data_IF_527169956197
#
_entry.id   IF_527169956197
#
_cell.length_a   1.000
_cell.length_b   1.000
_cell.length_c   1.000
_cell.angle_alpha   90.00
_cell.angle_beta   90.00
_cell.angle_gamma   90.00
#
_symmetry.space_group_name_H-M   'P 1'
#
loop_
_entity.id
_entity.type
_entity.pdbx_description
1 polymer ?
#
# COMPACT_ATOMS: atom_id res chain seq x y z
N UNK A 1 -9.22 -23.80 0.13
CA UNK A 1 -9.31 -23.94 1.74
C UNK A 1 -10.64 -23.28 2.21
N UNK A 2 -11.76 -24.11 2.51
CA UNK A 2 -12.95 -23.85 2.49
C UNK A 2 -13.37 -22.85 4.13
N UNK A 3 -13.22 -23.01 5.12
CA UNK A 3 -13.53 -22.78 6.33
C UNK A 3 -12.88 -21.48 6.34
N UNK A 4 -11.54 -20.98 6.09
CA UNK A 4 -10.97 -19.96 5.98
C UNK A 4 -11.91 -18.83 5.51
N UNK A 5 -12.37 -19.37 3.98
CA UNK A 5 -13.19 -18.43 2.83
C UNK A 5 -14.70 -18.23 4.06
N UNK A 6 -14.84 -19.19 4.44
CA UNK A 6 -16.59 -19.37 4.91
C UNK A 6 -16.38 -17.94 6.04
N UNK A 7 -14.97 -17.88 6.65
CA UNK A 7 -15.16 -16.25 7.71
C UNK A 7 -14.77 -15.25 6.60
N UNK A 8 -13.95 -15.40 6.02
CA UNK A 8 -13.85 -13.79 5.15
C UNK A 8 -15.22 -13.61 4.39
N UNK A 9 -16.25 -14.28 3.84
CA UNK A 9 -17.26 -14.18 3.39
C UNK A 9 -18.26 -13.69 4.34
N UNK A 10 -18.35 -14.30 5.48
CA UNK A 10 -19.57 -14.08 6.28
C UNK A 10 -19.14 -13.19 7.82
N UNK A 11 -17.98 -12.56 8.17
CA UNK A 11 -17.68 -11.94 9.57
C UNK A 11 -17.87 -10.71 8.80
N UNK A 12 -18.96 -10.12 8.51
CA UNK A 12 -18.90 -8.64 8.00
C UNK A 12 -19.14 -7.88 8.82
N UNK A 13 -19.07 -7.87 10.06
CA UNK A 13 -19.41 -6.99 11.32
C UNK A 13 -18.35 -5.85 11.95
N UNK A 14 -18.39 -4.99 12.20
CA UNK A 14 -17.21 -4.04 12.72
C UNK A 14 -16.56 -5.17 13.88
N UNK A 15 -17.18 -5.53 14.96
CA UNK A 15 -16.33 -6.46 15.82
C UNK A 15 -15.56 -7.54 15.07
N UNK A 16 -15.75 -8.15 13.46
CA UNK A 16 -14.85 -9.29 13.15
C UNK A 16 -13.95 -8.89 12.01
N UNK A 17 -13.52 -7.10 12.21
CA UNK A 17 -12.42 -6.46 11.31
C UNK A 17 -11.27 -7.43 11.59
N UNK A 18 -10.75 -7.13 12.62
CA UNK A 18 -9.16 -8.20 12.68
C UNK A 18 -9.30 -9.32 12.28
N UNK A 19 -10.47 -10.26 12.72
CA UNK A 19 -10.74 -11.63 12.49
C UNK A 19 -10.47 -11.58 10.86
N UNK A 20 -11.08 -10.82 10.28
CA UNK A 20 -11.09 -11.00 8.78
C UNK A 20 -9.43 -10.51 8.20
N UNK A 21 -9.14 -9.46 8.71
CA UNK A 21 -7.78 -9.13 8.18
C UNK A 21 -6.79 -10.27 8.22
N UNK A 22 -7.01 -10.82 9.57
CA UNK A 22 -5.90 -12.35 9.92
C UNK A 22 -6.27 -13.62 8.89
N UNK A 23 -7.61 -13.99 8.78
CA UNK A 23 -8.50 -14.36 8.16
C UNK A 23 -7.38 -14.18 6.89
N UNK A 24 -7.51 -13.07 6.12
CA UNK A 24 -7.16 -12.88 4.99
C UNK A 24 -4.99 -12.64 5.00
N UNK A 25 -4.76 -12.21 5.96
CA UNK A 25 -3.40 -12.61 6.07
C UNK A 25 -2.85 -14.04 5.98
N UNK A 26 -3.67 -14.93 6.52
CA UNK A 26 -3.12 -16.05 6.23
C UNK A 26 -3.39 -16.85 4.67
N UNK A 27 -4.87 -16.48 4.36
CA UNK A 27 -4.89 -16.84 3.00
C UNK A 27 -3.95 -16.52 1.81
N UNK A 28 -3.35 -15.06 1.66
CA UNK A 28 -2.22 -14.91 1.33
C UNK A 28 -0.81 -15.63 1.36
N UNK A 29 -0.64 -15.89 2.66
CA UNK A 29 0.57 -17.07 3.21
C UNK A 29 0.68 -18.22 1.89
N UNK A 30 -0.83 -18.73 2.32
CA UNK A 30 -1.24 -20.22 1.39
C UNK A 30 -0.90 -19.90 0.29
N UNK A 31 -1.66 -18.59 -0.67
CA UNK A 31 -1.23 -18.73 -1.67
C UNK A 31 0.41 -18.34 -2.04
N UNK A 32 1.13 -17.91 -1.52
CA UNK A 32 2.71 -18.19 -1.47
C UNK A 32 3.22 -19.17 -1.67
N UNK A 33 2.44 -20.20 -0.58
CA UNK A 33 3.32 -21.49 -0.09
C UNK A 33 2.43 -22.32 -1.44
N UNK A 34 1.48 -22.38 -1.89
CA UNK A 34 0.43 -23.18 -2.59
C UNK A 34 1.36 -22.78 -4.49
N UNK A 35 1.87 -21.64 -4.55
CA UNK A 35 1.86 -20.82 -5.93
C UNK A 35 0.46 -20.60 -6.43
N UNK A 36 0.41 -19.92 -7.71
CA UNK A 36 -0.63 -19.06 -8.97
C UNK A 36 -1.46 -20.91 -9.23
N UNK A 37 -0.57 -21.72 -9.84
CA UNK A 37 -1.33 -22.71 -10.67
C UNK A 37 -2.27 -23.33 -9.66
N UNK A 38 -2.20 -23.55 -8.60
CA UNK A 38 -2.59 -23.97 -6.85
C UNK A 38 -3.94 -23.66 -7.05
N UNK A 39 -3.56 -22.02 -6.58
CA UNK A 39 -4.08 -21.17 -5.62
C UNK A 39 -5.69 -20.32 -7.16
N UNK A 40 -5.46 -20.29 -8.25
CA UNK A 40 -6.48 -19.76 -8.97
C UNK A 40 -7.17 -19.51 -9.29
N UNK A 41 -8.26 -20.79 -8.76
CA UNK A 41 -9.72 -20.93 -8.44
C UNK A 41 -9.97 -20.28 -7.08
N UNK A 42 -9.36 -20.41 -6.14
CA UNK A 42 -9.69 -19.35 -4.83
C UNK A 42 -9.24 -18.20 -4.68
N UNK A 43 -8.21 -17.23 -5.54
CA UNK A 43 -7.44 -16.10 -6.05
C UNK A 43 -8.42 -15.40 -6.32
N UNK A 44 -9.78 -15.48 -6.91
CA UNK A 44 -10.98 -14.65 -8.27
C UNK A 44 -12.34 -14.93 -6.44
N UNK A 45 -12.10 -15.52 -5.97
CA UNK A 45 -13.14 -15.73 -4.75
C UNK A 45 -12.82 -14.72 -3.42
N UNK A 46 -11.29 -14.95 -3.47
CA UNK A 46 -10.81 -14.10 -2.56
C UNK A 46 -10.52 -12.61 -2.77
N UNK A 47 -9.92 -12.63 -4.06
CA UNK A 47 -10.21 -11.03 -4.19
C UNK A 47 -11.03 -9.99 -4.40
N UNK A 48 -12.42 -11.11 -4.82
CA UNK A 48 -13.98 -10.41 -4.80
C UNK A 48 -14.13 -9.93 -3.64
N UNK A 49 -14.03 -10.97 -2.50
CA UNK A 49 -14.33 -10.39 -0.98
C UNK A 49 -13.59 -9.30 -0.63
N UNK A 50 -12.42 -9.35 -0.68
CA UNK A 50 -11.40 -8.22 -0.61
C UNK A 50 -12.08 -6.76 -1.18
N UNK A 51 -12.00 -6.91 -2.44
CA UNK A 51 -12.84 -6.13 -3.54
C UNK A 51 -14.09 -5.23 -2.62
N UNK A 52 -14.99 -5.91 -2.26
CA UNK A 52 -16.37 -5.58 -1.18
C UNK A 52 -16.08 -4.98 0.13
N UNK A 53 -15.00 -5.71 0.60
CA UNK A 53 -14.21 -5.19 2.29
C UNK A 53 -14.13 -3.61 1.82
N UNK A 54 -12.79 -3.51 1.11
CA UNK A 54 -12.20 -2.31 0.38
C UNK A 54 -13.35 -1.12 0.05
N UNK A 55 -14.42 -1.41 -0.31
CA UNK A 55 -15.32 -0.58 -1.02
C UNK A 55 -16.39 -0.02 0.13
N UNK A 56 -16.44 -0.69 1.45
CA UNK A 56 -17.00 -1.18 2.34
C UNK A 56 -15.90 0.54 3.24
N UNK A 57 -16.41 1.49 3.51
CA UNK A 57 -15.72 2.74 4.49
C UNK A 57 -15.04 2.58 5.53
N UNK A 58 -13.80 2.43 5.64
CA UNK A 58 -13.05 1.90 6.70
C UNK A 58 -12.48 3.51 7.35
N UNK A 59 -12.47 3.43 8.49
CA UNK A 59 -12.17 4.74 9.16
C UNK A 59 -10.68 4.94 8.84
N UNK A 60 -10.24 6.14 8.98
CA UNK A 60 -8.78 6.69 8.81
C UNK A 60 -8.26 6.45 10.10
N UNK A 61 -7.04 5.49 10.12
CA UNK A 61 -6.38 5.02 11.11
C UNK A 61 -6.86 3.41 11.28
N UNK A 62 -7.89 2.63 10.70
CA UNK A 62 -8.17 1.16 10.97
C UNK A 62 -6.83 0.55 10.95
N UNK A 63 -6.78 -0.18 12.01
CA UNK A 63 -5.23 -0.93 11.81
C UNK A 63 -5.61 -2.43 10.81
N UNK A 64 -6.56 -2.57 10.51
CA UNK A 64 -6.86 -3.60 9.31
C UNK A 64 -6.19 -2.99 8.19
N UNK A 65 -6.31 -1.94 7.52
CA UNK A 65 -5.46 -1.08 6.69
C UNK A 65 -3.93 -1.86 6.16
N UNK A 66 -3.09 -1.79 7.46
CA UNK A 66 -1.79 -2.42 7.19
C UNK A 66 -1.60 -4.47 6.52
N UNK A 67 -2.81 -4.83 7.42
CA UNK A 67 -3.09 -6.21 7.13
C UNK A 67 -3.17 -6.31 5.19
N UNK A 68 -4.47 -5.79 4.90
CA UNK A 68 -4.67 -5.65 3.55
C UNK A 68 -3.92 -5.10 2.64
N UNK A 69 -3.12 -3.94 2.64
CA UNK A 69 -1.76 -3.88 2.11
C UNK A 69 -0.82 -4.74 2.05
N UNK A 70 -0.45 -5.15 3.38
CA UNK A 70 0.69 -6.77 3.08
C UNK A 70 0.27 -7.63 2.16
N UNK A 71 -1.48 -7.81 2.44
CA UNK A 71 -1.99 -8.77 1.59
C UNK A 71 -1.93 -8.58 -0.01
N UNK A 72 -2.39 -7.41 -0.38
CA UNK A 72 -2.30 -7.01 -1.68
C UNK A 72 -1.06 -7.34 -1.93
N UNK A 73 0.32 -7.05 -1.84
CA UNK A 73 1.14 -7.18 -1.35
C UNK A 73 1.96 -8.31 -2.14
N UNK A 74 1.75 -9.59 -1.24
CA UNK A 74 1.28 -11.05 -2.10
C UNK A 74 0.43 -11.57 -2.90
N UNK A 75 -0.38 -11.32 -2.90
CA UNK A 75 -1.39 -11.38 -4.17
C UNK A 75 -0.55 -10.73 -5.65
N UNK A 76 -0.17 -9.70 -5.01
CA UNK A 76 0.41 -9.21 -6.81
C UNK A 76 2.01 -9.76 -7.02
N UNK A 77 2.84 -10.27 -5.93
CA UNK A 77 4.14 -11.11 -6.23
C UNK A 77 3.68 -12.50 -6.84
N UNK A 78 2.44 -13.34 -6.05
CA UNK A 78 2.07 -14.62 -6.58
C UNK A 78 1.48 -14.52 -8.27
N UNK A 79 0.96 -13.01 -8.22
CA UNK A 79 -0.41 -13.17 -9.81
C UNK A 79 0.80 -12.69 -10.81
N UNK A 80 1.22 -12.01 -10.59
CA UNK A 80 2.29 -10.84 -11.18
C UNK A 80 1.07 -10.17 -12.26
N UNK A 81 1.26 -10.06 -13.62
CA UNK A 81 0.62 -9.72 -14.72
C UNK A 81 -1.30 -9.91 -14.46
N UNK A 82 -1.42 -10.89 -14.38
CA UNK A 82 -2.97 -11.42 -14.02
C UNK A 82 -3.66 -10.72 -12.38
N UNK A 83 -2.68 -9.91 -11.85
CA UNK A 83 -3.00 -8.88 -10.80
C UNK A 83 -3.55 -7.46 -11.83
N UNK A 84 -3.33 -7.06 -13.14
CA UNK A 84 -3.99 -5.99 -13.52
C UNK A 84 -5.64 -6.04 -13.78
N UNK A 85 -6.31 -7.00 -13.86
CA UNK A 85 -7.69 -6.66 -13.70
C UNK A 85 -8.18 -5.96 -12.38
N UNK A 86 -7.61 -5.99 -11.34
CA UNK A 86 -7.54 -5.84 -9.84
C UNK A 86 -7.36 -4.41 -9.66
N UNK A 87 -6.39 -3.91 -10.49
CA UNK A 87 -5.70 -2.86 -10.28
C UNK A 87 -6.55 -1.32 -10.03
N UNK A 88 -7.94 -1.36 -10.32
CA UNK A 88 -8.73 -0.27 -10.71
C UNK A 88 -9.34 0.22 -9.03
N UNK A 89 -9.64 -1.48 -8.36
CA UNK A 89 -10.26 -1.35 -7.49
C UNK A 89 -8.53 -1.08 -6.24
N UNK A 90 -7.72 -1.68 -6.15
CA UNK A 90 -6.26 -1.23 -5.41
C UNK A 90 -5.67 -0.36 -5.45
N UNK A 91 -5.94 0.84 -6.48
CA UNK A 91 -5.07 1.61 -6.29
C UNK A 91 -5.51 2.53 -5.71
N UNK A 92 -6.36 3.22 -5.66
CA UNK A 92 -7.10 4.23 -4.85
C UNK A 92 -6.69 4.53 -3.42
N UNK A 93 -7.28 3.11 -3.00
CA UNK A 93 -6.85 3.44 -1.64
C UNK A 93 -4.99 3.10 -1.27
N UNK A 94 -4.86 2.58 -1.90
CA UNK A 94 -2.85 2.12 -1.90
C UNK A 94 -2.59 4.09 -2.35
N UNK A 95 -2.75 4.85 -3.17
CA UNK A 95 -2.04 6.01 -3.65
C UNK A 95 -3.16 6.96 -2.21
N UNK A 96 -3.82 6.65 -1.58
CA UNK A 96 -4.49 7.31 0.01
C UNK A 96 -3.68 6.98 1.22
N UNK A 97 -3.22 5.79 1.21
CA UNK A 97 -2.11 5.60 2.34
C UNK A 97 -0.72 6.30 1.78
N UNK A 98 -0.32 6.48 0.56
CA UNK A 98 0.79 7.18 0.04
C UNK A 98 0.78 8.27 0.64
N UNK A 99 -0.57 9.21 0.19
CA UNK A 99 -0.50 10.29 0.74
C UNK A 99 -1.03 10.94 2.67
N UNK A 100 -1.18 10.15 2.97
CA UNK A 100 -1.23 10.09 4.88
C UNK A 100 -0.05 10.94 4.98
N UNK A 101 -0.56 12.28 5.64
CA UNK A 101 0.47 13.27 6.21
C UNK A 101 1.02 12.46 7.57
N UNK A 102 2.12 12.59 7.47
CA UNK A 102 2.98 12.39 8.94
C UNK A 102 2.98 13.49 9.92
N UNK A 103 2.12 13.16 10.83
CA UNK A 103 2.04 14.14 11.93
C UNK A 103 3.11 13.93 12.60
N UNK A 104 4.46 15.03 12.66
CA UNK A 104 5.73 15.14 13.06
C UNK A 104 5.46 15.60 14.88
N UNK A 105 5.21 15.62 15.74
CA UNK A 105 4.85 16.41 17.03
C UNK A 105 6.83 16.53 17.33
N UNK A 106 7.52 17.61 17.36
CA UNK A 106 8.44 18.12 17.61
C UNK A 106 8.42 18.45 19.58
N UNK A 107 9.23 17.80 19.85
CA UNK A 107 9.08 17.71 21.63
C UNK A 107 10.82 18.32 21.71
N UNK A 108 11.40 18.82 22.35
CA UNK A 108 12.55 19.59 22.71
C UNK A 108 12.80 18.80 24.29
N UNK A 109 13.90 17.98 24.28
CA UNK A 109 14.13 16.83 25.11
C UNK A 109 14.55 17.51 26.49
N UNK A 110 14.38 18.93 26.71
CA UNK A 110 14.51 19.08 27.60
C UNK A 110 13.02 19.88 28.96
N UNK A 111 11.94 19.70 28.12
CA UNK A 111 10.21 19.23 28.56
C UNK A 111 10.18 18.11 29.15
N UNK A 112 10.17 18.22 30.64
CA UNK A 112 9.61 16.89 31.63
C UNK A 112 8.26 17.17 31.56
N UNK A 113 7.26 16.63 30.47
CA UNK A 113 6.03 16.79 30.39
C UNK A 113 5.99 15.27 30.52
N UNK A 114 5.22 15.12 31.78
CA UNK A 114 5.09 13.75 32.75
C UNK A 114 3.63 12.48 32.12
N UNK A 115 3.16 13.10 30.45
CA UNK A 115 1.79 13.20 30.47
C UNK A 115 1.92 11.96 28.53
N UNK A 116 3.11 11.49 28.34
CA UNK A 116 3.06 10.94 26.97
C UNK A 116 3.67 9.10 27.22
N UNK A 117 3.71 8.55 28.01
CA UNK A 117 3.71 7.34 28.09
C UNK A 117 3.31 6.22 26.77
N UNK A 118 2.70 6.90 26.29
CA UNK A 118 1.50 6.24 24.69
C UNK A 118 2.17 7.05 23.03
N UNK A 119 2.77 7.46 23.38
CA UNK A 119 3.00 7.94 21.96
C UNK A 119 4.79 8.00 21.30
N UNK A 120 5.01 6.37 20.32
CA UNK A 120 6.48 6.43 20.00
C UNK A 120 7.22 7.56 19.67
N UNK A 121 8.61 7.59 20.40
CA UNK A 121 9.09 8.71 19.71
C UNK A 121 10.79 8.26 18.97
N UNK A 122 10.78 8.53 17.98
CA UNK A 122 12.24 9.02 17.48
C UNK A 122 13.16 10.07 17.94
N UNK A 123 13.99 9.81 18.21
CA UNK A 123 14.95 10.73 18.87
C UNK A 123 15.99 11.28 17.43
N UNK A 124 16.06 12.37 16.64
CA UNK A 124 16.70 12.88 16.29
C UNK A 124 17.84 14.35 16.77
N UNK A 125 19.38 13.51 17.28
CA UNK A 125 20.49 14.94 17.42
C UNK A 125 19.86 15.28 19.23
N UNK A 126 18.50 16.03 19.27
CA UNK A 126 18.70 16.77 20.87
C UNK A 126 17.05 16.65 20.70
N UNK A 127 16.12 16.42 19.42
CA UNK A 127 14.58 16.52 19.21
C UNK A 127 14.14 15.09 19.66
N UNK A 128 13.24 15.41 20.43
CA UNK A 128 12.05 13.60 20.07
C UNK A 128 11.50 14.14 19.45
N UNK A 129 10.78 13.23 18.39
CA UNK A 129 9.87 13.51 17.36
C UNK A 129 8.51 12.19 17.91
N UNK A 130 7.67 12.51 18.15
CA UNK A 130 6.08 11.85 18.05
C UNK A 130 5.98 11.67 17.24
N UNK A 131 5.95 10.22 16.62
CA UNK A 131 5.38 9.74 15.21
C UNK A 131 4.70 8.69 15.51
N UNK A 132 3.24 8.64 15.19
CA UNK A 132 1.96 7.67 15.03
C UNK A 132 2.65 6.75 13.94
N UNK A 133 3.47 5.68 14.62
CA UNK A 133 4.11 4.59 13.93
C UNK A 133 3.57 3.48 13.13
N UNK A 134 1.89 4.06 13.50
CA UNK A 134 0.96 3.08 12.27
C UNK A 134 0.53 3.28 10.94
N UNK A 135 0.80 5.21 11.28
CA UNK A 135 0.33 5.35 9.98
C UNK A 135 2.29 5.51 9.09
N UNK A 136 3.36 5.44 10.23
CA UNK A 136 4.27 5.58 9.05
C UNK A 136 4.60 3.79 8.63
N UNK A 137 3.76 2.75 9.60
CA UNK A 137 3.93 1.49 8.70
C UNK A 137 3.40 1.53 7.56
N UNK A 138 2.28 2.08 7.43
CA UNK A 138 1.11 1.53 6.17
C UNK A 138 1.59 2.67 5.46
N UNK A 139 2.47 3.71 5.41
CA UNK A 139 2.33 4.77 4.41
C UNK A 139 3.94 3.83 3.75
N UNK A 140 5.00 3.17 4.56
CA UNK A 140 6.11 2.82 3.81
C UNK A 140 5.96 1.32 3.07
N UNK A 141 4.59 0.31 3.84
CA UNK A 141 4.16 -0.55 2.81
C UNK A 141 3.68 -0.40 1.76
N UNK A 142 2.81 0.75 1.62
CA UNK A 142 2.19 1.06 0.53
C UNK A 142 2.98 1.91 -0.49
N UNK A 143 4.00 2.67 0.03
CA UNK A 143 5.09 2.87 -0.83
C UNK A 143 5.77 1.93 -1.37
N UNK A 144 6.07 0.89 -0.88
CA UNK A 144 7.30 0.06 -1.64
C UNK A 144 6.35 -0.49 -1.88
N UNK A 145 5.04 -1.29 -2.61
CA UNK A 145 4.01 -1.92 -3.16
C UNK A 145 4.05 -1.00 -4.44
N UNK A 146 4.10 0.11 -4.02
CA UNK A 146 3.56 1.06 -5.55
C UNK A 146 4.94 1.06 -6.31
N UNK A 147 6.16 0.99 -5.53
CA UNK A 147 7.19 0.33 -6.49
C UNK A 147 7.54 -0.85 -7.29
N UNK A 148 6.91 -1.74 -6.58
CA UNK A 148 7.03 -3.04 -7.15
C UNK A 148 5.75 -2.96 -8.49
N UNK A 149 4.73 -2.09 -8.06
CA UNK A 149 3.68 -2.22 -9.18
C UNK A 149 4.05 -1.58 -10.43
N UNK A 150 4.83 -0.41 -10.32
CA UNK A 150 5.14 0.19 -11.24
C UNK A 150 7.01 -0.72 -11.82
N UNK A 151 7.67 -1.60 -10.74
CA UNK A 151 8.97 -2.50 -11.65
C UNK A 151 8.09 -3.45 -12.50
N UNK A 152 7.35 -4.33 -11.58
CA UNK A 152 6.71 -5.33 -12.37
C UNK A 152 5.31 -5.32 -13.85
N UNK A 153 4.97 -4.38 -13.63
CA UNK A 153 3.66 -4.21 -15.01
C UNK A 153 4.06 -2.92 -16.18
N UNK A 154 5.44 -2.51 -15.41
CA UNK A 154 5.99 -1.25 -16.34
C UNK A 154 4.82 -0.72 -17.29
N UNK A 155 4.75 -0.93 -18.29
CA UNK A 155 4.25 0.26 -19.50
C UNK A 155 2.43 -0.42 -19.58
N UNK A 156 2.26 -1.34 -18.55
CA UNK A 156 1.07 -1.81 -18.23
C UNK A 156 0.72 -0.89 -16.73
N UNK A 157 1.30 -0.28 -16.27
CA UNK A 157 1.37 0.93 -15.68
C UNK A 157 0.88 1.90 -15.65
N UNK A 158 0.82 2.69 -16.79
CA UNK A 158 1.10 3.72 -17.64
C UNK A 158 -0.44 4.28 -16.95
N UNK A 159 -1.83 4.21 -16.79
CA UNK A 159 -3.18 5.04 -16.71
C UNK A 159 -2.78 5.67 -15.39
N UNK A 160 -2.04 4.84 -14.13
CA UNK A 160 -1.95 5.68 -12.75
C UNK A 160 -0.37 6.60 -12.52
N UNK A 161 0.55 6.90 -13.46
CA UNK A 161 1.44 7.32 -13.59
C UNK A 161 1.31 8.63 -12.86
N UNK A 162 0.23 9.47 -13.67
CA UNK A 162 -0.03 10.84 -13.25
C UNK A 162 -0.54 10.69 -11.44
N UNK A 163 -1.25 10.24 -11.21
CA UNK A 163 -1.54 9.86 -9.82
C UNK A 163 -0.29 9.79 -8.92
N UNK A 164 0.20 8.65 -9.13
CA UNK A 164 1.23 8.52 -8.48
C UNK A 164 2.22 8.81 -8.52
N UNK A 165 2.75 9.78 -9.70
CA UNK A 165 3.89 10.44 -9.41
C UNK A 165 3.04 11.94 -8.45
N UNK A 166 2.15 12.39 -8.40
CA UNK A 166 1.67 13.46 -7.34
C UNK A 166 1.72 13.35 -6.23
N UNK A 167 1.27 11.43 -5.67
CA UNK A 167 1.94 10.91 -4.54
C UNK A 167 2.85 10.79 -4.01
N UNK A 168 4.24 10.67 -4.65
CA UNK A 168 5.77 10.35 -4.59
C UNK A 168 6.35 11.82 -4.38
N UNK A 169 6.07 12.55 -5.13
CA UNK A 169 6.93 13.81 -5.48
C UNK A 169 7.09 14.48 -4.56
N UNK A 170 5.72 14.92 -3.27
CA UNK A 170 6.37 15.31 -2.18
C UNK A 170 6.83 14.88 -0.81
N UNK A 171 7.19 13.18 -1.19
CA UNK A 171 7.57 12.58 -0.20
C UNK A 171 9.47 12.78 -0.57
N UNK A 172 9.80 13.29 -1.63
CA UNK A 172 11.27 13.47 -2.21
C UNK A 172 11.27 14.78 -1.11
N UNK A 173 10.91 15.69 -0.45
CA UNK A 173 10.93 16.68 0.42
C UNK A 173 11.54 16.11 2.03
N UNK A 174 10.53 15.15 2.10
CA UNK A 174 9.62 14.81 3.12
C UNK A 174 11.72 13.85 3.82
N UNK A 175 12.57 14.05 4.27
CA UNK A 175 14.02 13.86 4.61
C UNK A 175 13.93 12.95 6.05
N UNK A 176 12.74 12.60 6.59
CA UNK A 176 12.86 12.29 7.81
C UNK A 176 12.65 10.78 8.04
N UNK A 177 12.12 10.21 6.79
CA UNK A 177 12.32 8.74 7.02
C UNK A 177 12.80 8.12 5.79
N UNK A 178 14.01 7.86 5.40
CA UNK A 178 14.66 6.92 4.61
C UNK A 178 14.43 6.05 3.65
N UNK A 179 13.98 5.17 4.04
CA UNK A 179 12.78 3.93 3.46
C UNK A 179 11.69 5.18 2.32
N UNK A 180 10.86 5.73 3.10
CA UNK A 180 10.09 6.67 1.75
C UNK A 180 10.79 7.40 1.00
N UNK A 181 11.42 7.79 1.10
CA UNK A 181 12.65 8.64 0.63
C UNK A 181 13.19 7.68 -0.62
N UNK A 182 13.75 6.82 -0.41
CA UNK A 182 14.51 5.71 -1.43
C UNK A 182 13.55 5.49 -2.12
N UNK A 183 12.48 4.69 -1.37
CA UNK A 183 10.94 4.68 -2.16
C UNK A 183 10.44 5.47 -3.22
N UNK A 184 10.38 6.53 -2.67
CA UNK A 184 10.00 7.59 -3.89
C UNK A 184 11.20 7.96 -5.31
N UNK A 185 12.60 8.41 -4.56
CA UNK A 185 13.89 8.35 -5.88
C UNK A 185 13.78 6.94 -6.59
N UNK A 186 13.63 5.96 -6.10
CA UNK A 186 13.69 4.40 -7.11
C UNK A 186 12.90 4.69 -7.72
N UNK A 187 11.13 4.87 -7.88
CA UNK A 187 10.50 4.46 -8.59
C UNK A 187 10.05 5.79 -9.15
N UNK A 188 10.23 7.00 -9.34
CA UNK A 188 9.79 7.89 -10.14
C UNK A 188 10.61 7.92 -11.58
N UNK A 189 12.02 7.47 -11.64
CA UNK A 189 12.85 7.34 -12.41
C UNK A 189 12.14 6.05 -13.01
N UNK A 190 11.47 5.05 -12.61
CA UNK A 190 10.88 3.62 -13.44
C UNK A 190 9.45 4.09 -14.03
N UNK A 191 8.81 4.98 -13.69
CA UNK A 191 7.86 5.48 -14.06
C UNK A 191 7.65 6.01 -15.01
N UNK A 192 8.51 7.09 -15.59
CA UNK A 192 8.94 7.67 -16.62
C UNK A 192 9.73 6.68 -17.61
N UNK A 193 10.27 5.65 -17.45
CA UNK A 193 11.11 4.75 -18.08
C UNK A 193 8.95 3.58 -18.60
N UNK A 194 8.49 3.47 -17.98
CA UNK A 194 6.92 2.88 -17.75
C UNK A 194 6.77 3.86 -18.97
N UNK A 195 6.38 5.08 -18.79
CA UNK A 195 5.49 6.14 -19.72
C UNK A 195 5.91 5.82 -21.17
N UNK A 196 7.38 5.97 -21.25
CA UNK A 196 8.36 6.13 -22.16
C UNK A 196 7.75 4.42 -23.11
N UNK A 197 8.03 3.66 -22.49
CA UNK A 197 7.65 2.62 -23.37
C UNK A 197 6.05 2.51 -23.93
N UNK A 198 5.06 2.88 -22.78
CA UNK A 198 3.38 2.73 -23.11
C UNK A 198 3.42 3.57 -24.19
N UNK A 199 4.17 5.10 -24.42
CA UNK A 199 4.07 5.73 -25.66
C UNK A 199 4.37 5.19 -26.87
N UNK A 200 6.01 4.35 -27.00
CA UNK A 200 6.48 3.82 -27.95
C UNK A 200 5.62 2.83 -28.60
N UNK A 201 4.64 1.75 -27.96
CA UNK A 201 3.90 0.49 -27.96
C UNK A 201 2.44 1.23 -28.66
N UNK A 202 2.34 2.42 -28.51
CA UNK A 202 1.34 3.33 -29.03
C UNK A 202 -0.01 2.95 -27.81
N UNK A 203 -0.02 2.79 -27.12
CA UNK A 203 -0.89 2.52 -25.79
C UNK A 203 -1.37 3.83 -24.96
N UNK A 204 -0.38 5.09 -24.97
CA UNK A 204 -0.65 6.04 -24.62
C UNK A 204 -0.31 7.24 -26.01
N UNK A 205 -0.67 8.28 -25.70
CA UNK A 205 -0.71 8.98 -27.21
C UNK A 205 0.26 10.12 -26.09
N UNK A 206 1.49 10.23 -26.67
CA UNK A 206 2.24 11.17 -26.08
C UNK A 206 1.52 13.10 -25.69
N UNK A 207 2.13 13.37 -24.36
CA UNK A 207 1.85 14.34 -24.71
C UNK A 207 2.43 15.57 -25.44
N UNK A 208 1.63 15.70 -26.46
CA UNK A 208 2.15 17.06 -27.40
C UNK A 208 1.12 18.13 -27.02
N UNK A 209 2.07 18.48 -26.26
CA UNK A 209 2.08 19.95 -25.61
C UNK A 209 1.24 21.29 -26.75
N UNK A 210 0.22 20.88 -26.90
CA UNK A 210 -0.59 22.44 -27.39
C UNK A 210 -0.12 23.56 -26.09
#
# INVERSE_FOLDING_TARGET
MPSLKTILVNANDESHRMLRAQVMECISFVMMAVGKDNFGDDAKQVMEVLMSIQGSQMETDDPTTVYILKAWARFFECLGKDFLPYMSVVMPPLLHSVQLKLDVTIYFADSESDDDERMPFITLRSLRCGIKTSVVEEKTIACQLLCDYVHDLKEDFHPWIDQATQALVPLLKLRCHEELWVAAISTLPKMLRSAKVAVEKGIAQGLNSK
#
